data_IF_608826771397
#
_entry.id   IF_608826771397
#
_cell.length_a   1.000
_cell.length_b   1.000
_cell.length_c   1.000
_cell.angle_alpha   90.00
_cell.angle_beta   90.00
_cell.angle_gamma   90.00
#
_symmetry.space_group_name_H-M   'P 1'
#
loop_
_entity.id
_entity.type
_entity.pdbx_description
1 polymer ?
#
# COMPACT_ATOMS: atom_id res chain seq x y z
N UNK A 1 -12.58 -11.33 7.24
CA UNK A 1 -11.31 -10.12 7.19
C UNK A 1 -12.03 -9.22 7.30
N UNK A 2 -11.19 -8.02 8.37
CA UNK A 2 -11.95 -6.59 8.14
C UNK A 2 -10.39 -6.27 7.57
N UNK A 3 -10.88 -4.53 7.22
CA UNK A 3 -9.65 -3.43 6.89
C UNK A 3 -8.53 -4.31 8.06
N UNK A 4 -8.64 -3.98 9.00
CA UNK A 4 -7.34 -3.62 10.38
C UNK A 4 -6.84 -5.35 9.96
N UNK A 5 -7.62 -5.99 9.68
CA UNK A 5 -6.68 -7.57 9.59
C UNK A 5 -6.37 -7.35 8.81
N UNK A 6 -6.70 -7.54 7.61
CA UNK A 6 -5.90 -6.81 6.35
C UNK A 6 -4.65 -6.35 6.52
N UNK A 7 -4.48 -5.15 7.17
CA UNK A 7 -3.66 -4.26 7.54
C UNK A 7 -2.50 -5.40 7.80
N UNK A 8 -2.67 -6.33 8.75
CA UNK A 8 -1.40 -7.26 9.69
C UNK A 8 -1.54 -8.28 8.47
N UNK A 9 -2.27 -8.72 7.67
CA UNK A 9 -2.04 -9.83 6.43
C UNK A 9 -0.90 -9.19 5.40
N UNK A 10 -1.17 -8.50 5.26
CA UNK A 10 -0.11 -7.48 4.36
C UNK A 10 1.52 -7.53 5.27
N UNK A 11 1.21 -6.66 6.44
CA UNK A 11 2.61 -7.11 6.87
C UNK A 11 3.15 -8.30 6.91
N UNK A 12 2.27 -9.24 7.14
CA UNK A 12 3.05 -10.88 7.28
C UNK A 12 3.90 -11.22 5.87
N UNK A 13 2.68 -11.01 4.64
CA UNK A 13 3.57 -11.02 3.34
C UNK A 13 4.43 -10.27 2.94
N UNK A 14 4.61 -9.28 3.06
CA UNK A 14 5.80 -8.76 3.29
C UNK A 14 6.83 -9.26 4.22
N UNK A 15 6.47 -9.31 5.04
CA UNK A 15 7.72 -10.33 5.59
C UNK A 15 8.40 -11.43 4.97
N UNK A 16 7.14 -12.51 4.55
CA UNK A 16 7.61 -13.34 3.83
C UNK A 16 7.99 -13.53 2.43
N UNK A 17 8.31 -11.88 1.79
CA UNK A 17 8.37 -12.02 0.66
C UNK A 17 10.58 -11.68 1.05
N UNK A 18 10.70 -10.84 2.59
CA UNK A 18 11.89 -10.47 2.52
C UNK A 18 12.08 -9.30 3.19
N UNK A 19 10.91 -8.19 3.33
CA UNK A 19 11.29 -6.91 3.82
C UNK A 19 11.16 -6.82 4.54
N UNK A 20 12.30 -6.02 4.90
CA UNK A 20 12.73 -5.83 6.84
C UNK A 20 11.77 -4.60 7.26
N UNK A 21 12.01 -4.59 9.05
CA UNK A 21 11.45 -3.57 9.22
C UNK A 21 10.26 -3.22 9.17
N UNK A 22 9.47 -4.41 8.86
CA UNK A 22 7.71 -3.93 8.34
C UNK A 22 7.10 -3.64 9.66
N UNK A 23 6.27 -2.71 9.64
CA UNK A 23 5.65 -2.02 11.03
C UNK A 23 4.34 -1.68 10.38
N UNK A 24 3.39 -1.90 11.29
CA UNK A 24 1.53 -1.50 10.57
C UNK A 24 1.92 -0.05 11.66
N UNK A 25 1.56 1.32 10.93
CA UNK A 25 1.05 2.86 11.68
C UNK A 25 -0.45 2.22 11.92
N UNK A 26 0.06 3.52 13.19
CA UNK A 26 -1.40 3.88 14.33
C UNK A 26 -2.60 3.58 13.57
N UNK A 27 -3.95 3.10 13.20
CA UNK A 27 -4.61 3.38 12.67
C UNK A 27 -5.81 4.99 12.89
N UNK A 28 -5.16 5.44 13.97
CA UNK A 28 -5.40 6.62 13.89
C UNK A 28 -4.80 8.05 13.67
N UNK A 29 -4.73 8.79 12.70
CA UNK A 29 -3.74 9.85 11.78
C UNK A 29 -2.91 9.12 11.05
N UNK A 30 -3.36 8.41 10.77
CA UNK A 30 -2.44 7.31 9.89
C UNK A 30 -1.95 8.09 8.51
N UNK A 31 -2.30 9.41 8.17
CA UNK A 31 -2.00 10.01 6.80
C UNK A 31 -1.93 8.87 5.70
N UNK A 32 -2.74 7.78 5.68
CA UNK A 32 -2.70 7.66 4.71
C UNK A 32 -1.91 6.41 4.23
N UNK A 33 -1.09 5.98 4.90
CA UNK A 33 -0.11 4.59 5.15
C UNK A 33 -0.46 3.52 6.12
N UNK A 34 -0.27 2.48 5.99
CA UNK A 34 -0.86 1.89 6.77
C UNK A 34 0.28 0.76 7.57
N UNK A 35 1.19 0.54 6.36
CA UNK A 35 2.22 -0.76 6.30
C UNK A 35 3.70 0.01 6.13
N UNK A 36 4.90 0.15 6.96
CA UNK A 36 5.65 0.58 6.09
C UNK A 36 7.07 -0.41 6.47
N UNK A 37 7.43 -0.81 5.18
CA UNK A 37 8.49 -1.90 4.98
C UNK A 37 10.00 -1.33 4.27
N UNK A 38 10.56 -2.11 4.37
CA UNK A 38 12.15 -1.97 3.71
C UNK A 38 12.88 -2.53 2.82
N UNK A 39 13.17 -2.85 1.42
CA UNK A 39 13.66 -3.44 0.65
C UNK A 39 14.87 -3.10 0.52
N UNK A 40 16.39 -3.58 0.64
CA UNK A 40 17.39 -3.16 0.39
C UNK A 40 17.39 -1.49 0.18
N UNK A 41 17.03 -0.82 1.52
CA UNK A 41 17.37 0.67 1.96
C UNK A 41 16.36 1.78 1.17
N UNK A 42 15.27 1.28 0.49
CA UNK A 42 14.30 1.25 -0.11
C UNK A 42 13.02 1.49 0.68
N UNK A 43 12.59 2.61 1.29
CA UNK A 43 11.56 2.73 2.22
C UNK A 43 10.20 2.37 2.14
N UNK A 44 9.32 1.71 1.67
CA UNK A 44 8.01 1.43 0.80
C UNK A 44 6.78 1.79 1.83
N UNK A 45 5.87 2.80 1.20
CA UNK A 45 4.43 3.02 2.32
C UNK A 45 3.52 2.49 1.35
N UNK A 46 2.87 1.38 1.97
CA UNK A 46 1.96 0.98 1.26
C UNK A 46 0.49 1.20 2.25
N UNK A 47 -0.61 1.58 1.20
CA UNK A 47 -2.46 1.90 1.43
C UNK A 47 -2.46 0.35 1.65
N UNK A 48 -3.15 -0.33 2.07
CA UNK A 48 -4.05 -1.28 2.33
C UNK A 48 -5.27 -1.17 2.06
N UNK A 49 -6.27 -1.90 0.80
CA UNK A 49 -7.37 -1.88 0.93
C UNK A 49 -7.94 -3.39 0.81
N UNK A 50 -9.16 -3.78 1.65
CA UNK A 50 -9.69 -4.88 1.73
C UNK A 50 -11.08 -4.52 0.78
N UNK A 51 -11.10 -4.88 -0.42
CA UNK A 51 -12.74 -4.35 -1.04
C UNK A 51 -13.12 -5.63 -1.71
N UNK A 52 -14.96 -5.38 -1.63
CA UNK A 52 -15.54 -6.51 -2.63
C UNK A 52 -15.26 -6.07 -4.21
N UNK A 53 -14.92 -4.81 -4.36
CA UNK A 53 -14.70 -4.31 -5.64
C UNK A 53 -13.63 -3.13 -6.00
N UNK A 54 -13.37 -2.90 -7.16
CA UNK A 54 -12.17 -2.02 -7.28
C UNK A 54 -11.78 -0.93 -6.61
N UNK A 55 -10.57 -1.02 -6.75
CA UNK A 55 -9.94 0.38 -6.03
C UNK A 55 -10.18 1.40 -6.70
N UNK A 56 -10.29 2.53 -6.54
CA UNK A 56 -10.81 3.74 -7.56
C UNK A 56 -9.72 4.68 -7.00
N UNK A 57 -9.81 6.20 -7.80
CA UNK A 57 -8.47 7.17 -7.18
C UNK A 57 -8.22 7.71 -6.12
N UNK A 58 -8.89 7.54 -5.43
CA UNK A 58 -8.65 8.18 -3.61
C UNK A 58 -7.59 7.63 -3.04
N UNK A 59 -7.94 6.11 -3.08
CA UNK A 59 -6.94 5.49 -2.13
C UNK A 59 -5.49 5.71 -3.28
N UNK A 60 -4.63 5.98 -4.61
CA UNK A 60 -4.07 6.03 -5.09
C UNK A 60 -3.24 7.77 -4.67
N UNK A 61 -4.12 8.78 -4.40
CA UNK A 61 -4.17 10.11 -3.88
C UNK A 61 -3.96 9.83 -2.24
N UNK A 62 -4.08 9.05 -1.97
CA UNK A 62 -4.00 9.18 -0.46
C UNK A 62 -2.57 8.14 -0.26
N UNK A 63 -2.20 7.41 -1.03
CA UNK A 63 -0.93 6.65 -1.13
C UNK A 63 0.06 7.49 -1.23
N UNK A 64 -0.13 8.04 -2.12
CA UNK A 64 0.82 9.47 -2.87
C UNK A 64 1.64 10.46 -1.50
N UNK A 65 0.09 10.81 -1.24
CA UNK A 65 0.48 12.04 0.06
C UNK A 65 1.01 11.37 1.83
N UNK A 66 0.35 10.49 1.57
CA UNK A 66 0.79 9.88 2.51
C UNK A 66 2.27 9.33 2.56
N UNK A 67 2.85 8.61 1.50
CA UNK A 67 4.47 8.39 1.19
C UNK A 67 5.15 9.82 1.29
N UNK A 68 4.61 10.69 0.48
CA UNK A 68 5.36 12.09 1.13
C UNK A 68 5.42 12.50 2.61
N UNK A 69 4.89 12.30 3.30
CA UNK A 69 4.25 12.66 4.84
C UNK A 69 5.63 11.75 5.64
N UNK A 70 5.56 10.33 5.08
CA UNK A 70 6.34 9.42 6.00
C UNK A 70 7.75 9.69 5.58
N UNK A 71 7.91 10.37 4.16
CA UNK A 71 9.21 10.00 3.58
C UNK A 71 9.87 8.87 2.89
N UNK A 72 8.58 8.22 2.54
CA UNK A 72 9.21 6.81 1.58
C UNK A 72 9.56 6.95 0.64
N UNK A 73 10.37 6.19 0.00
CA UNK A 73 11.05 6.33 -1.05
C UNK A 73 9.73 5.57 -2.39
N UNK A 74 8.84 5.26 -2.64
CA UNK A 74 7.94 4.27 -3.33
C UNK A 74 6.16 4.21 -2.34
N UNK A 75 5.94 4.47 -2.79
CA UNK A 75 4.10 4.48 -2.63
C UNK A 75 3.47 3.50 -3.46
N UNK A 76 2.78 2.02 -2.71
CA UNK A 76 2.03 1.25 -3.21
C UNK A 76 0.74 1.29 -2.66
N UNK A 77 -0.17 1.05 -3.15
CA UNK A 77 -1.77 0.59 -3.03
C UNK A 77 -1.54 -0.87 -2.96
N UNK A 78 -1.97 -2.10 -1.99
CA UNK A 78 -2.12 -3.01 -2.04
C UNK A 78 -3.56 -3.74 -1.73
N UNK A 79 -4.11 -3.95 -2.36
CA UNK A 79 -5.53 -5.04 -2.48
C UNK A 79 -5.96 -6.28 -2.52
N UNK A 80 -6.88 -7.34 -2.01
CA UNK A 80 -7.29 -8.36 -2.32
C UNK A 80 -7.97 -7.77 -3.52
N UNK A 81 -8.35 -6.98 -3.75
CA UNK A 81 -9.39 -6.36 -5.27
C UNK A 81 -8.57 -6.72 -6.25
N UNK A 82 -9.26 -5.64 -7.32
CA UNK A 82 -8.54 -4.71 -8.39
C UNK A 82 -8.37 -3.55 -8.61
N UNK A 83 -8.13 -3.20 -9.69
CA UNK A 83 -8.05 -1.47 -9.43
C UNK A 83 -8.93 -0.95 -10.40
N UNK A 84 -9.43 0.40 -10.17
CA UNK A 84 -10.19 1.03 -11.94
C UNK A 84 -9.52 1.18 -12.83
N UNK A 85 -9.46 1.65 -14.19
CA UNK A 85 -9.24 2.32 -14.89
C UNK A 85 -8.19 3.32 -14.69
N UNK A 86 -9.01 4.47 -14.48
CA UNK A 86 -8.70 6.00 -13.72
C UNK A 86 -7.92 5.45 -12.36
N UNK A 87 -7.68 4.89 -11.57
CA UNK A 87 -7.23 4.74 -10.89
C UNK A 87 -5.20 3.73 -11.44
N UNK A 88 -5.28 3.09 -11.85
CA UNK A 88 -4.32 2.76 -12.91
C UNK A 88 -3.48 3.90 -13.74
N UNK A 89 -4.37 4.83 -14.57
CA UNK A 89 -4.03 6.01 -14.72
C UNK A 89 -3.43 6.80 -13.99
N UNK A 90 -4.09 7.09 -12.74
CA UNK A 90 -3.17 8.54 -11.87
C UNK A 90 -1.96 7.76 -11.35
N UNK A 91 -1.63 6.22 -11.19
CA UNK A 91 -1.13 5.75 -10.39
C UNK A 91 0.15 5.62 -11.59
N UNK A 92 0.48 5.34 -12.54
CA UNK A 92 1.38 5.69 -13.74
C UNK A 92 2.10 7.19 -13.50
N UNK A 93 0.77 7.89 -13.53
CA UNK A 93 1.00 9.37 -13.47
C UNK A 93 1.83 9.80 -12.44
N UNK A 94 1.34 9.20 -11.22
CA UNK A 94 2.03 9.86 -9.89
C UNK A 94 3.21 8.88 -9.47
N UNK A 95 3.76 7.69 -10.26
CA UNK A 95 4.59 6.52 -8.97
C UNK A 95 4.09 5.94 -8.84
N UNK A 96 2.82 5.61 -8.46
CA UNK A 96 2.62 4.98 -7.59
C UNK A 96 2.42 3.84 -7.88
N UNK A 97 2.69 2.72 -7.45
CA UNK A 97 2.85 1.43 -7.13
C UNK A 97 1.13 0.52 -7.22
N UNK A 98 1.05 -0.33 -7.73
CA UNK A 98 -0.01 -1.37 -7.44
C UNK A 98 -0.19 -2.56 -7.27
N UNK A 99 -0.73 -2.85 -6.28
CA UNK A 99 -0.11 -4.25 -5.82
C UNK A 99 -1.78 -4.68 -6.08
N UNK A 100 -2.18 -6.01 -7.03
CA UNK A 100 -3.69 -6.44 -6.84
C UNK A 100 -3.65 -7.67 -6.03
N UNK A 101 -4.66 -8.68 -5.84
CA UNK A 101 -5.15 -9.64 -5.71
C UNK A 101 -4.11 -10.25 -4.80
N UNK A 102 -4.09 -9.53 -3.45
CA UNK A 102 -2.74 -9.25 -2.50
C UNK A 102 -1.36 -9.83 -3.07
N UNK A 103 -1.10 -9.43 -4.19
CA UNK A 103 0.02 -10.34 -4.46
C UNK A 103 1.58 -8.70 -4.41
N UNK A 104 2.39 -9.50 -3.69
CA UNK A 104 3.73 -8.58 -4.16
C UNK A 104 4.28 -8.90 -5.23
N UNK A 105 4.85 -7.99 -6.00
CA UNK A 105 5.42 -8.17 -7.44
C UNK A 105 7.20 -8.16 -6.87
N UNK A 106 7.96 -8.73 -7.56
CA UNK A 106 9.19 -9.26 -7.49
C UNK A 106 9.90 -7.86 -8.16
#
# INVERSE_FOLDING_TARGET
>A
MDGYQYEHHCAKLLKQRGFRDVAVTKSSGDQGIDVIAYNENVKYGIQCKYYSYPVGNQAVQQAYAGAKFYDCNVAVVMTNSTFTEPAKELAQKLGVQLWEKSYIPN
#
